data_IF_395045631433
#
_entry.id   IF_395045631433
#
_cell.length_a   1.000
_cell.length_b   1.000
_cell.length_c   1.000
_cell.angle_alpha   90.00
_cell.angle_beta   90.00
_cell.angle_gamma   90.00
#
_symmetry.space_group_name_H-M   'P 1'
#
loop_
_entity.id
_entity.type
_entity.pdbx_description
1 polymer ?
#
# COMPACT_ATOMS: atom_id res chain seq x y z
N UNK A 1 0.25 0.03 21.64
CA UNK A 1 -1.12 0.03 21.99
C UNK A 1 -2.09 -0.87 21.27
N UNK A 2 -2.61 -1.50 21.61
CA UNK A 2 -3.45 -2.59 20.41
C UNK A 2 -5.22 -2.36 20.98
N UNK A 3 -5.58 -2.88 19.77
CA UNK A 3 -7.32 -3.19 19.88
C UNK A 3 -7.92 -4.34 19.46
N UNK A 4 -9.30 -4.87 19.83
CA UNK A 4 -9.36 -5.82 19.86
C UNK A 4 -10.19 -5.77 18.32
N UNK A 5 -9.86 -7.09 17.69
CA UNK A 5 -10.26 -7.23 16.40
C UNK A 5 -11.29 -8.22 16.15
N UNK A 6 -12.63 -8.23 16.19
CA UNK A 6 -13.22 -9.55 16.54
C UNK A 6 -13.86 -9.57 15.27
N UNK A 7 -13.42 -11.09 14.69
CA UNK A 7 -13.90 -11.93 12.84
C UNK A 7 -14.36 -13.23 13.41
N UNK A 8 -15.35 -13.38 12.54
CA UNK A 8 -15.99 -14.59 12.13
C UNK A 8 -15.30 -15.25 11.58
N UNK A 9 -14.60 -16.68 11.81
CA UNK A 9 -13.93 -17.73 11.14
C UNK A 9 -14.55 -18.82 11.45
N UNK A 10 -14.03 -20.22 10.13
CA UNK A 10 -14.14 -21.40 10.63
C UNK A 10 -13.64 -21.94 11.84
N UNK A 11 -15.08 -22.52 12.73
CA UNK A 11 -14.39 -23.20 13.41
C UNK A 11 -13.69 -24.60 13.48
N UNK A 12 -13.12 -25.01 12.64
CA UNK A 12 -12.10 -25.96 12.37
C UNK A 12 -10.85 -25.62 12.20
N UNK A 13 -10.92 -24.23 11.86
CA UNK A 13 -9.83 -23.64 11.45
C UNK A 13 -8.66 -22.97 12.22
N UNK A 14 -9.80 -22.35 13.53
CA UNK A 14 -9.75 -21.73 15.11
C UNK A 14 -8.73 -22.97 15.94
N UNK A 15 -9.68 -24.52 15.93
CA UNK A 15 -9.64 -25.12 16.80
C UNK A 15 -8.04 -25.58 15.86
N UNK A 16 -8.07 -26.19 15.04
CA UNK A 16 -6.67 -26.26 14.46
C UNK A 16 -5.25 -25.73 14.74
N UNK A 17 -5.72 -24.54 14.63
CA UNK A 17 -4.49 -23.49 14.91
C UNK A 17 -4.27 -23.54 15.95
N UNK A 18 -4.91 -23.48 17.12
CA UNK A 18 -4.78 -23.77 18.78
C UNK A 18 -4.48 -24.92 18.68
N UNK A 19 -4.43 -26.02 18.55
CA UNK A 19 -3.67 -27.71 18.25
C UNK A 19 -2.75 -27.62 18.08
N UNK A 20 -2.00 -27.14 17.08
CA UNK A 20 -0.83 -26.73 16.58
C UNK A 20 0.13 -25.62 16.85
N UNK A 21 -0.60 -25.19 18.06
CA UNK A 21 0.08 -24.11 18.84
C UNK A 21 0.49 -22.69 17.90
N UNK A 22 -0.19 -22.68 16.70
CA UNK A 22 -0.51 -21.49 15.84
C UNK A 22 -0.64 -20.19 17.09
N UNK A 23 -0.01 -19.00 16.99
CA UNK A 23 -0.10 -17.82 17.28
C UNK A 23 -1.33 -17.26 16.29
N UNK A 24 -2.30 -17.00 16.24
CA UNK A 24 -3.50 -16.52 15.63
C UNK A 24 -3.42 -15.08 15.13
N UNK A 25 -3.01 -14.11 16.54
CA UNK A 25 -2.25 -12.88 16.29
C UNK A 25 -1.77 -12.56 15.34
N UNK A 26 0.06 -13.68 15.30
CA UNK A 26 0.53 -12.83 14.52
C UNK A 26 0.21 -13.59 13.69
N UNK A 27 0.10 -14.30 12.83
CA UNK A 27 -0.41 -15.11 11.66
C UNK A 27 -1.64 -13.25 10.85
N UNK A 28 -2.63 -13.50 11.94
CA UNK A 28 -3.29 -11.74 11.22
C UNK A 28 -2.55 -10.78 11.61
N UNK A 29 -2.02 -9.97 12.37
CA UNK A 29 -1.13 -9.26 11.95
C UNK A 29 -0.51 -8.96 10.29
N UNK A 30 0.46 -10.40 10.59
CA UNK A 30 0.81 -10.28 9.21
C UNK A 30 0.28 -10.65 7.56
N UNK A 31 -0.91 -10.86 8.01
CA UNK A 31 -1.86 -10.99 6.63
C UNK A 31 -2.10 -9.64 6.38
N UNK A 32 -2.70 -9.11 7.48
CA UNK A 32 -3.16 -7.28 7.53
C UNK A 32 -2.05 -6.33 6.63
N UNK A 33 -0.40 -6.63 7.58
CA UNK A 33 0.14 -5.55 7.02
C UNK A 33 0.65 -6.15 5.54
N UNK A 34 0.51 -7.17 5.02
CA UNK A 34 1.04 -7.76 4.06
C UNK A 34 -0.25 -7.00 2.71
N UNK A 35 -1.47 -7.36 3.23
CA UNK A 35 -2.70 -7.27 2.73
C UNK A 35 -2.76 -5.34 2.44
N UNK A 36 -2.20 -4.65 3.73
CA UNK A 36 -1.91 -3.38 3.83
C UNK A 36 -1.25 -2.70 2.45
N UNK A 37 0.22 -3.39 2.87
CA UNK A 37 1.39 -3.05 1.66
C UNK A 37 1.16 -3.24 -0.03
N UNK A 38 -0.01 -4.00 0.04
CA UNK A 38 0.12 -4.54 -1.48
C UNK A 38 -1.23 -3.53 -2.03
N UNK A 39 -2.16 -3.18 -1.01
CA UNK A 39 -2.67 -1.54 -1.44
C UNK A 39 -2.42 -0.59 -1.73
N UNK A 40 -1.19 0.11 -0.71
CA UNK A 40 -0.81 1.10 -1.05
C UNK A 40 0.18 0.83 -2.11
N UNK A 41 0.72 0.27 -2.47
CA UNK A 41 1.95 -0.08 -3.60
C UNK A 41 0.78 -0.02 -4.93
N UNK A 42 -0.44 -0.41 -5.11
CA UNK A 42 -1.81 -0.09 -5.56
C UNK A 42 -1.59 1.17 -6.00
N UNK A 43 -2.46 2.07 -4.92
CA UNK A 43 -2.23 3.43 -4.96
C UNK A 43 -1.27 4.02 -5.96
N UNK A 44 -0.14 3.86 -5.39
CA UNK A 44 1.21 4.45 -5.73
C UNK A 44 1.46 4.26 -7.52
N UNK A 45 1.39 3.36 -7.56
CA UNK A 45 1.35 2.62 -9.59
C UNK A 45 -0.33 3.28 -10.07
N UNK A 46 -1.33 3.52 -9.17
CA UNK A 46 -2.61 4.07 -10.02
C UNK A 46 -2.28 5.67 -10.01
N UNK A 47 -1.92 6.37 -9.15
CA UNK A 47 -0.82 7.67 -8.83
C UNK A 47 0.16 8.24 -10.32
N UNK A 48 0.88 7.01 -10.00
CA UNK A 48 2.08 7.40 -11.17
C UNK A 48 1.20 7.38 -12.37
N UNK A 49 0.39 6.01 -12.74
CA UNK A 49 -0.43 5.94 -14.03
C UNK A 49 -0.62 7.61 -14.70
N UNK A 50 -1.89 8.12 -13.80
CA UNK A 50 -2.40 9.19 -13.65
C UNK A 50 -1.56 10.48 -14.36
N UNK A 51 -0.70 10.36 -13.12
CA UNK A 51 0.66 11.27 -13.92
C UNK A 51 1.45 11.25 -14.97
N UNK A 52 1.29 9.72 -15.40
CA UNK A 52 1.72 9.83 -16.91
C UNK A 52 0.93 9.92 -17.52
N UNK A 53 0.01 9.56 -17.55
CA UNK A 53 -1.41 10.30 -18.70
C UNK A 53 -1.48 11.78 -18.71
N UNK A 54 -1.12 12.34 -17.86
CA UNK A 54 -1.35 14.20 -17.52
C UNK A 54 -0.20 14.72 -18.18
N UNK A 55 1.11 13.80 -17.95
CA UNK A 55 2.55 14.43 -18.68
C UNK A 55 2.84 13.43 -19.55
N UNK A 56 1.94 13.21 -20.82
CA UNK A 56 1.77 12.31 -22.14
C UNK A 56 2.32 13.52 -23.17
N UNK A 57 1.97 14.62 -23.20
CA UNK A 57 2.44 15.59 -23.85
C UNK A 57 3.16 16.58 -23.52
N UNK A 58 4.43 16.56 -22.57
CA UNK A 58 5.16 17.22 -21.91
C UNK A 58 6.48 16.40 -21.93
N UNK A 59 7.47 17.20 -22.75
CA UNK A 59 8.43 16.29 -22.99
C UNK A 59 9.82 16.45 -21.24
N UNK A 60 10.47 15.77 -21.48
CA UNK A 60 11.72 15.67 -20.67
C UNK A 60 12.40 17.05 -20.48
N UNK A 61 12.78 17.90 -21.91
CA UNK A 61 12.98 19.27 -21.99
C UNK A 61 12.14 20.16 -21.13
N UNK A 62 11.13 20.34 -21.56
CA UNK A 62 10.02 21.12 -21.27
C UNK A 62 9.57 20.85 -19.69
N UNK A 63 9.94 19.95 -18.81
CA UNK A 63 9.90 20.19 -17.82
C UNK A 63 11.17 20.55 -17.10
N UNK A 64 12.07 20.06 -17.22
CA UNK A 64 13.20 20.43 -16.91
C UNK A 64 13.58 22.19 -16.90
N UNK A 65 13.41 22.68 -18.06
CA UNK A 65 12.95 23.88 -18.56
C UNK A 65 12.20 24.62 -17.52
N UNK A 66 10.99 24.26 -17.08
CA UNK A 66 9.93 24.68 -16.23
C UNK A 66 10.41 25.09 -14.70
N UNK A 67 11.39 23.83 -14.10
CA UNK A 67 11.75 23.37 -13.02
C UNK A 67 12.73 24.49 -12.80
N UNK A 68 13.53 25.12 -13.86
CA UNK A 68 15.07 26.05 -14.20
C UNK A 68 14.19 27.11 -13.62
N UNK A 69 13.42 27.54 -14.75
CA UNK A 69 12.32 28.86 -14.72
C UNK A 69 12.01 29.24 -12.98
N UNK A 70 11.09 28.27 -12.62
CA UNK A 70 10.74 28.46 -11.19
C UNK A 70 11.24 29.08 -10.09
N UNK A 71 12.77 28.07 -10.37
CA UNK A 71 13.89 28.17 -9.32
C UNK A 71 14.79 29.56 -9.52
N UNK A 72 14.75 30.32 -10.69
CA UNK A 72 15.43 31.22 -11.11
C UNK A 72 14.80 32.31 -11.06
N UNK A 73 13.36 32.51 -10.39
CA UNK A 73 12.54 33.38 -10.10
C UNK A 73 12.24 33.62 -8.32
N UNK A 74 13.05 32.82 -7.60
CA UNK A 74 12.92 32.75 -6.55
C UNK A 74 14.07 33.09 -5.81
#
# INVERSE_FOLDING_TARGET
MSVVLSVRVRKELKEKAEQLGINIRDVVEKALEEAIKEKEKEEINDIARKIKELMKDVSEEEWVEAIREERNER
#
